data_IF_317747446087
#
_entry.id   IF_317747446087
#
_cell.length_a   1.000
_cell.length_b   1.000
_cell.length_c   1.000
_cell.angle_alpha   90.00
_cell.angle_beta   90.00
_cell.angle_gamma   90.00
#
_symmetry.space_group_name_H-M   'P 1'
#
loop_
_entity.id
_entity.type
_entity.pdbx_description
1 polymer ?
#
# COMPACT_ATOMS: atom_id res chain seq x y z
N UNK A 1 13.46 -22.10 -6.45
CA UNK A 1 14.27 -21.34 -5.52
C UNK A 1 13.75 -20.50 -4.70
N UNK A 2 14.06 -21.70 -3.49
CA UNK A 2 13.03 -21.41 -1.87
C UNK A 2 13.34 -20.05 -1.65
N UNK A 3 12.31 -18.76 -1.01
CA UNK A 3 12.57 -17.72 -0.98
C UNK A 3 13.11 -17.53 0.56
N UNK A 4 14.08 -17.52 0.88
CA UNK A 4 14.01 -18.06 2.48
C UNK A 4 13.37 -16.53 3.53
N UNK A 5 12.61 -16.95 4.73
CA UNK A 5 11.76 -15.65 4.99
C UNK A 5 12.66 -14.41 5.83
N UNK A 6 13.79 -14.09 5.19
CA UNK A 6 14.24 -12.37 5.73
C UNK A 6 13.21 -11.46 5.56
N UNK A 7 13.60 -10.76 6.60
CA UNK A 7 12.24 -9.70 6.90
C UNK A 7 13.75 -8.15 6.37
N UNK A 8 13.45 -7.92 5.41
CA UNK A 8 14.81 -6.59 5.48
C UNK A 8 14.30 -5.24 6.24
N UNK A 9 14.95 -4.74 6.58
CA UNK A 9 14.68 -3.38 7.50
C UNK A 9 15.76 -2.39 6.91
N UNK A 10 15.31 -1.19 6.88
CA UNK A 10 16.37 0.13 6.19
C UNK A 10 15.83 1.09 6.96
N UNK A 11 16.26 1.40 7.86
CA UNK A 11 16.40 2.55 9.06
C UNK A 11 16.78 3.75 9.17
N UNK A 12 16.30 4.83 9.48
CA UNK A 12 16.65 5.99 9.28
C UNK A 12 17.93 6.34 9.56
N UNK A 13 19.06 5.42 10.04
CA UNK A 13 20.40 5.97 10.21
C UNK A 13 21.48 5.85 9.41
N UNK A 14 21.02 4.58 8.59
CA UNK A 14 21.76 4.27 6.89
C UNK A 14 21.90 4.76 5.73
N UNK A 15 23.18 5.08 5.17
CA UNK A 15 23.15 5.76 4.12
C UNK A 15 22.06 5.78 2.78
N UNK A 16 22.02 6.24 2.52
CA UNK A 16 21.45 6.41 0.64
C UNK A 16 21.74 5.23 -0.20
N UNK A 17 23.09 5.99 -0.36
CA UNK A 17 23.96 4.58 -1.01
C UNK A 17 24.25 3.25 -0.92
N UNK A 18 24.05 3.13 0.84
CA UNK A 18 24.43 1.38 1.35
C UNK A 18 22.51 0.53 1.08
N UNK A 19 21.82 1.67 1.63
CA UNK A 19 20.20 1.21 1.51
C UNK A 19 20.05 1.16 -0.03
N UNK A 20 20.20 1.59 -1.07
CA UNK A 20 19.97 2.21 -2.28
C UNK A 20 20.65 0.06 -2.74
N UNK A 21 21.66 0.15 -2.47
CA UNK A 21 23.01 -1.47 -2.38
C UNK A 21 22.17 -2.20 -1.89
N UNK A 22 22.09 -2.38 -0.75
CA UNK A 22 21.08 -3.66 0.01
C UNK A 22 19.47 -3.77 -0.70
N UNK A 23 18.78 -2.94 -0.87
CA UNK A 23 17.86 -3.23 -1.83
C UNK A 23 17.88 -4.38 -3.11
N UNK A 24 19.27 -3.60 -3.71
CA UNK A 24 18.95 -4.17 -5.03
C UNK A 24 19.86 -5.71 -4.91
N UNK A 25 20.03 -5.52 -4.15
CA UNK A 25 20.86 -7.59 -3.80
C UNK A 25 19.54 -8.19 -2.68
N UNK A 26 19.20 -7.46 -2.10
CA UNK A 26 17.77 -8.39 -1.23
C UNK A 26 16.61 -8.50 -1.47
N UNK A 27 15.99 -7.57 -2.78
CA UNK A 27 14.92 -7.20 -3.46
C UNK A 27 14.38 -8.52 -4.02
N UNK A 28 15.19 -9.28 -4.66
CA UNK A 28 15.36 -10.59 -5.43
C UNK A 28 14.99 -11.66 -4.56
N UNK A 29 15.32 -11.56 -3.51
CA UNK A 29 15.42 -13.35 -2.28
C UNK A 29 14.79 -12.88 -1.52
N UNK A 30 14.25 -12.04 -1.07
CA UNK A 30 13.53 -11.86 -0.16
C UNK A 30 11.67 -11.31 -0.48
N UNK A 31 10.42 -11.49 0.64
CA UNK A 31 9.38 -11.01 0.74
C UNK A 31 8.66 -10.03 1.05
N UNK A 32 9.76 -9.54 2.10
CA UNK A 32 9.04 -8.72 2.88
C UNK A 32 10.44 -7.37 2.68
N UNK A 33 10.15 -6.03 2.84
CA UNK A 33 10.20 -5.01 2.94
C UNK A 33 10.01 -3.77 3.95
N UNK A 34 10.48 -3.55 4.97
CA UNK A 34 10.17 -1.88 5.61
C UNK A 34 11.17 -0.94 5.27
N UNK A 35 10.98 -0.72 4.67
CA UNK A 35 11.43 1.31 4.54
C UNK A 35 10.92 2.22 5.42
N UNK A 36 12.07 2.67 6.40
CA UNK A 36 11.86 3.23 7.70
C UNK A 36 12.83 5.30 6.85
N UNK A 37 13.06 5.07 5.41
CA UNK A 37 13.17 6.10 4.74
C UNK A 37 12.45 5.55 3.16
N UNK A 38 12.56 6.47 2.04
CA UNK A 38 12.69 6.26 0.67
C UNK A 38 14.51 6.65 0.87
N UNK A 39 15.48 5.34 0.34
CA UNK A 39 16.87 5.78 -0.08
C UNK A 39 16.63 6.29 -1.47
N UNK A 40 15.90 6.31 -2.15
CA UNK A 40 15.66 6.40 -3.59
C UNK A 40 16.24 8.54 -4.16
N UNK A 41 16.96 8.41 -5.11
CA UNK A 41 17.00 10.27 -5.32
C UNK A 41 15.94 10.71 -6.45
N UNK A 42 15.59 9.61 -7.57
CA UNK A 42 15.08 9.65 -8.52
C UNK A 42 13.35 8.95 -8.16
N UNK A 43 12.24 9.44 -9.17
CA UNK A 43 10.67 8.65 -8.81
C UNK A 43 11.46 7.08 -9.30
N UNK A 44 12.10 7.62 -10.94
CA UNK A 44 11.94 6.47 -12.12
C UNK A 44 13.06 4.82 -10.98
N UNK A 45 13.88 5.59 -9.50
CA UNK A 45 14.86 4.38 -9.08
C UNK A 45 13.56 3.66 -8.08
N UNK A 46 12.71 4.58 -7.56
CA UNK A 46 11.86 4.07 -6.71
C UNK A 46 10.92 3.71 -7.31
N UNK A 47 10.00 3.80 -8.60
CA UNK A 47 8.76 2.91 -9.45
C UNK A 47 9.92 1.66 -9.73
N UNK A 48 11.06 1.62 -10.07
CA UNK A 48 12.05 0.96 -10.23
C UNK A 48 11.77 -0.33 -9.02
N UNK A 49 11.96 0.08 -7.97
CA UNK A 49 11.82 -0.92 -6.78
C UNK A 49 10.75 -1.79 -6.12
N UNK A 50 9.53 -0.66 -6.67
CA UNK A 50 8.23 -0.66 -6.15
C UNK A 50 8.15 -2.09 -7.27
N UNK A 51 8.38 -2.39 -8.59
CA UNK A 51 8.48 -3.40 -9.05
C UNK A 51 8.60 -4.85 -8.71
N UNK A 52 9.44 -4.55 -7.84
CA UNK A 52 9.65 -5.97 -6.69
C UNK A 52 8.94 -7.15 -6.49
N UNK A 53 9.21 -8.38 -6.55
CA UNK A 53 8.18 -8.77 -6.54
C UNK A 53 7.99 -9.71 -5.00
N UNK A 54 7.44 -8.50 -3.69
CA UNK A 54 6.81 -8.10 -2.54
C UNK A 54 5.83 -9.02 -1.96
N UNK A 55 5.71 -10.03 -1.18
CA UNK A 55 4.39 -10.22 -0.61
C UNK A 55 4.03 -9.17 0.59
N UNK A 56 5.26 -8.23 1.16
CA UNK A 56 4.86 -7.00 1.98
C UNK A 56 6.13 -6.48 1.80
N UNK A 57 5.34 -4.50 1.83
CA UNK A 57 5.79 -3.73 1.60
C UNK A 57 5.27 -2.45 2.57
N UNK A 58 6.23 -2.26 3.40
CA UNK A 58 5.71 -0.98 4.43
C UNK A 58 6.89 0.14 4.16
N UNK A 59 6.12 1.19 3.84
CA UNK A 59 6.54 2.03 3.95
C UNK A 59 6.33 3.13 5.28
N UNK A 60 7.23 3.73 6.08
CA UNK A 60 7.14 4.82 7.62
C UNK A 60 8.04 5.69 6.87
N UNK A 61 8.05 6.72 6.50
CA UNK A 61 8.97 7.89 6.05
C UNK A 61 8.73 9.22 6.98
N UNK A 62 8.49 8.93 8.18
CA UNK A 62 8.22 9.84 8.95
C UNK A 62 9.31 11.18 8.93
N UNK A 63 9.09 12.14 8.61
CA UNK A 63 10.32 13.29 8.56
C UNK A 63 11.03 13.15 7.61
N UNK A 64 11.65 11.95 7.09
CA UNK A 64 12.63 11.95 5.84
C UNK A 64 12.40 12.98 4.66
N UNK A 65 13.28 13.72 4.26
CA UNK A 65 13.42 14.23 3.05
C UNK A 65 13.18 13.04 1.89
N UNK A 66 11.93 13.02 1.15
CA UNK A 66 12.05 12.57 -0.01
C UNK A 66 12.71 13.44 -1.13
N UNK A 67 13.49 12.87 -1.99
CA UNK A 67 14.21 13.57 -2.68
C UNK A 67 13.36 14.05 -4.02
N UNK A 68 12.54 13.49 -3.87
CA UNK A 68 11.31 13.81 -5.22
C UNK A 68 9.86 14.16 -4.73
N UNK A 69 9.04 14.81 -5.72
CA UNK A 69 7.42 14.83 -4.88
C UNK A 69 6.87 13.53 -4.90
N UNK A 70 6.73 13.45 -3.90
CA UNK A 70 6.10 11.82 -3.86
C UNK A 70 4.65 11.92 -4.24
N UNK A 71 3.70 11.59 -5.16
CA UNK A 71 2.60 11.32 -5.25
C UNK A 71 2.19 9.65 -4.99
N UNK A 72 0.64 9.53 -4.33
CA UNK A 72 0.15 8.16 -4.28
C UNK A 72 0.30 7.47 -5.53
N UNK A 73 0.00 7.92 -6.62
CA UNK A 73 0.13 7.17 -7.70
C UNK A 73 1.79 6.59 -7.97
N UNK A 74 2.76 6.91 -7.89
CA UNK A 74 3.73 6.60 -7.32
C UNK A 74 3.86 4.96 -7.17
N UNK A 75 2.95 4.51 -6.15
CA UNK A 75 2.50 3.22 -5.79
C UNK A 75 2.01 2.55 -6.37
N UNK A 76 1.17 2.92 -7.34
CA UNK A 76 0.01 1.97 -8.40
C UNK A 76 1.15 0.63 -9.37
N UNK A 77 2.47 0.49 -9.42
CA UNK A 77 3.03 0.08 -10.04
C UNK A 77 3.68 -0.85 -8.77
N UNK A 78 3.56 -0.63 -7.37
CA UNK A 78 3.86 -1.86 -6.81
C UNK A 78 3.73 -3.24 -6.97
N UNK A 79 4.19 -4.13 -7.39
CA UNK A 79 4.13 -5.58 -6.98
C UNK A 79 4.36 -5.79 -5.91
N UNK A 80 3.52 -5.73 -5.17
CA UNK A 80 2.89 -6.23 -3.55
C UNK A 80 1.53 -6.37 -3.71
N UNK A 81 1.58 -8.01 -3.01
CA UNK A 81 0.35 -8.11 -2.44
C UNK A 81 -0.25 -7.83 -0.93
N UNK A 82 0.82 -7.59 0.01
CA UNK A 82 -0.04 -6.36 0.96
C UNK A 82 1.07 -4.88 0.68
N UNK A 83 0.52 -3.63 0.34
CA UNK A 83 1.47 -2.46 0.67
C UNK A 83 0.33 -1.53 1.84
N UNK A 84 1.63 -0.77 2.54
CA UNK A 84 1.36 -0.42 3.94
C UNK A 84 2.03 1.14 3.94
N UNK A 85 1.66 1.99 3.58
CA UNK A 85 1.79 3.74 3.93
C UNK A 85 1.63 4.08 4.85
N UNK A 86 2.93 4.65 5.53
CA UNK A 86 2.66 5.51 7.02
C UNK A 86 3.54 7.04 6.99
N UNK A 87 3.12 8.03 6.97
CA UNK A 87 3.84 9.06 7.29
C UNK A 87 4.09 9.69 5.59
N UNK A 88 3.83 9.23 5.22
CA UNK A 88 3.56 9.45 4.30
C UNK A 88 2.94 10.89 3.51
N UNK A 89 3.29 11.78 2.45
CA UNK A 89 2.11 12.71 2.17
C UNK A 89 1.20 12.10 1.14
N UNK A 90 -0.25 12.07 1.90
CA UNK A 90 -1.17 11.52 1.12
C UNK A 90 -2.14 12.32 1.38
N UNK A 91 -3.10 12.72 0.79
CA UNK A 91 -4.36 13.68 0.30
C UNK A 91 -5.78 12.62 0.14
N UNK A 92 -6.71 12.94 0.79
CA UNK A 92 -8.35 12.33 0.54
C UNK A 92 -8.35 12.20 -1.02
N UNK A 93 -7.48 13.39 -1.44
CA UNK A 93 -7.86 13.61 -3.30
C UNK A 93 -6.97 12.52 -3.97
N UNK A 94 -5.65 12.46 -3.46
CA UNK A 94 -5.04 11.72 -3.87
C UNK A 94 -5.34 10.42 -3.95
N UNK A 95 -5.72 9.55 -2.49
CA UNK A 95 -6.04 8.42 -2.41
C UNK A 95 -7.99 8.02 -3.06
N UNK A 96 -8.60 8.88 -3.20
CA UNK A 96 -9.74 9.08 -4.48
C UNK A 96 -9.32 8.40 -5.41
N UNK A 97 -8.21 9.08 -6.36
CA UNK A 97 -7.40 9.26 -7.64
C UNK A 97 -6.90 7.56 -7.64
N UNK A 98 -6.24 7.27 -6.44
CA UNK A 98 -5.64 5.59 -6.60
C UNK A 98 -6.78 5.18 -7.01
N UNK A 99 -7.63 5.08 -6.37
CA UNK A 99 -8.79 4.33 -5.90
C UNK A 99 -9.87 4.20 -7.37
N UNK A 100 -9.84 5.13 -7.77
CA UNK A 100 -10.61 5.49 -9.09
C UNK A 100 -9.85 4.90 -10.30
N UNK A 101 -8.29 4.85 -10.22
CA UNK A 101 -7.36 4.19 -11.18
C UNK A 101 -6.89 2.93 -10.74
N UNK A 102 -7.59 2.57 -9.91
CA UNK A 102 -7.72 0.89 -9.86
C UNK A 102 -8.86 0.46 -10.16
N UNK A 103 -10.07 1.27 -10.52
CA UNK A 103 -11.46 1.18 -10.66
C UNK A 103 -11.19 0.59 -12.25
N UNK A 104 -10.30 1.51 -12.63
CA UNK A 104 -10.26 1.30 -14.14
C UNK A 104 -9.18 0.40 -15.43
N UNK A 105 -8.93 -0.79 -14.18
CA UNK A 105 -7.65 -0.88 -14.38
C UNK A 105 -6.55 -0.63 -15.20
N UNK A 106 -6.05 0.40 -14.32
CA UNK A 106 -4.94 1.65 -14.61
C UNK A 106 -3.65 0.72 -14.01
N UNK A 107 -3.69 -0.24 -12.87
CA UNK A 107 -2.72 -0.95 -12.27
C UNK A 107 -3.27 -2.10 -12.67
N UNK A 108 -2.46 -2.92 -13.15
CA UNK A 108 -2.68 -4.43 -12.91
C UNK A 108 -1.48 -5.35 -11.91
N UNK A 109 -2.05 -4.84 -10.38
CA UNK A 109 -1.19 -5.06 -9.57
C UNK A 109 -2.00 -6.10 -8.67
N UNK A 110 -1.20 -7.19 -8.00
CA UNK A 110 -1.08 -8.29 -7.40
C UNK A 110 -1.89 -8.14 -6.17
N UNK A 111 -2.46 -6.69 -5.85
CA UNK A 111 -2.45 -6.06 -5.01
C UNK A 111 -3.75 -6.53 -4.29
N UNK A 112 -3.85 -7.31 -3.02
CA UNK A 112 -4.77 -7.41 -1.91
C UNK A 112 -5.53 -6.82 -0.95
N UNK A 113 -4.11 -5.76 -0.63
CA UNK A 113 -4.36 -5.21 0.81
C UNK A 113 -3.51 -3.64 0.60
N UNK A 114 -4.17 -2.90 0.34
CA UNK A 114 -3.44 -1.42 0.56
C UNK A 114 -3.74 -0.61 2.32
N UNK A 115 -2.91 -0.16 2.76
CA UNK A 115 -3.53 0.37 3.94
C UNK A 115 -2.77 1.45 4.13
N UNK A 116 -2.94 2.94 4.11
CA UNK A 116 -2.47 4.16 3.99
C UNK A 116 -3.02 4.85 5.62
N UNK A 117 -2.22 6.01 6.08
CA UNK A 117 -2.71 6.45 7.19
C UNK A 117 -2.47 7.92 6.94
N UNK A 118 -3.84 8.50 6.92
CA UNK A 118 -3.83 10.03 6.64
C UNK A 118 -3.95 10.91 7.36
N UNK A 119 -3.64 12.25 7.62
CA UNK A 119 -3.29 13.12 9.00
C UNK A 119 -4.18 14.40 8.71
N UNK A 120 -4.89 14.41 7.48
CA UNK A 120 -5.81 14.87 7.29
C UNK A 120 -7.06 14.39 7.87
N UNK A 121 -8.03 15.38 8.42
CA UNK A 121 -9.45 14.86 8.26
C UNK A 121 -9.72 14.10 7.25
N UNK A 122 -10.64 12.68 7.16
CA UNK A 122 -11.06 12.12 5.86
C UNK A 122 -12.89 12.21 5.92
N UNK A 123 -13.09 13.30 5.17
CA UNK A 123 -14.11 13.09 4.80
C UNK A 123 -14.80 11.64 3.66
N UNK A 124 -15.34 10.86 4.61
CA UNK A 124 -15.60 9.62 3.78
C UNK A 124 -16.56 10.09 2.53
N UNK A 125 -17.06 10.72 1.96
CA UNK A 125 -17.36 10.89 1.10
C UNK A 125 -16.87 11.72 0.27
N UNK A 126 -16.55 12.43 0.12
CA UNK A 126 -15.10 13.23 -1.03
C UNK A 126 -14.21 11.93 -1.22
N UNK A 127 -13.71 10.54 -0.15
CA UNK A 127 -13.32 9.69 -0.49
C UNK A 127 -13.38 8.60 -1.39
N UNK A 128 -14.79 8.22 -1.47
CA UNK A 128 -15.83 7.43 -1.97
C UNK A 128 -16.43 8.19 -3.41
N UNK A 129 -16.36 9.23 -3.55
CA UNK A 129 -16.95 9.76 -4.87
C UNK A 129 -16.39 9.51 -5.91
N UNK A 130 -17.15 9.14 -6.83
CA UNK A 130 -17.60 8.52 -8.36
C UNK A 130 -16.61 6.95 -8.20
N UNK A 131 -16.43 6.15 -7.14
CA UNK A 131 -16.22 5.07 -6.89
C UNK A 131 -17.39 3.97 -7.19
N UNK A 132 -18.85 4.88 -7.17
CA UNK A 132 -19.96 3.58 -6.64
C UNK A 132 -20.68 2.71 -5.84
N UNK A 133 -19.02 3.37 -4.69
CA UNK A 133 -19.41 2.32 -3.53
C UNK A 133 -20.50 2.06 -2.76
N UNK A 134 -21.05 0.94 -2.76
CA UNK A 134 -22.52 0.47 -1.82
C UNK A 134 -21.46 -0.06 -0.18
N UNK A 135 -22.26 0.50 0.70
CA UNK A 135 -22.09 0.01 2.32
C UNK A 135 -22.61 -1.22 1.80
N UNK A 136 -21.47 -2.22 2.83
CA UNK A 136 -21.35 -3.24 3.63
C UNK A 136 -22.05 -3.60 5.05
N UNK A 137 -22.46 -4.45 5.64
CA UNK A 137 -22.64 -4.91 6.98
C UNK A 137 -22.61 -5.65 7.25
N UNK A 138 -21.99 -6.51 6.54
CA UNK A 138 -21.75 -7.96 6.45
C UNK A 138 -20.41 -8.15 7.30
N UNK A 139 -20.00 -8.86 8.47
CA UNK A 139 -18.88 -9.46 8.90
C UNK A 139 -18.29 -10.38 7.93
N UNK A 140 -17.01 -10.38 7.74
CA UNK A 140 -16.55 -11.78 6.23
C UNK A 140 -14.81 -11.64 6.68
N UNK A 141 -14.43 -12.89 6.46
CA UNK A 141 -13.23 -13.14 6.94
C UNK A 141 -12.07 -12.81 5.71
N UNK A 142 -11.28 -11.64 5.49
CA UNK A 142 -10.47 -11.81 4.62
C UNK A 142 -9.63 -12.64 4.55
N UNK A 143 -8.88 -13.86 3.83
CA UNK A 143 -7.66 -14.35 3.86
C UNK A 143 -6.89 -13.89 2.36
N UNK A 144 -5.55 -13.84 2.28
CA UNK A 144 -4.40 -13.53 1.57
C UNK A 144 -4.50 -15.50 0.80
N UNK A 145 -4.29 -14.84 -0.69
CA UNK A 145 -4.14 -15.62 -1.34
C UNK A 145 -2.79 -16.51 -1.30
N UNK A 146 -1.90 -15.80 -0.60
CA UNK A 146 -0.40 -16.52 -0.47
C UNK A 146 -0.09 -16.01 1.13
N UNK A 147 0.62 -17.20 1.70
CA UNK A 147 0.99 -17.12 2.97
C UNK A 147 1.75 -15.67 3.41
N UNK A 148 0.93 -15.38 4.21
CA UNK A 148 2.05 -13.92 5.00
C UNK A 148 2.10 -14.13 6.28
N UNK A 149 3.02 -13.83 7.10
CA UNK A 149 2.70 -13.44 8.61
C UNK A 149 2.00 -12.62 8.80
N UNK A 150 0.76 -12.92 8.52
CA UNK A 150 0.02 -12.16 8.85
C UNK A 150 -1.65 -12.84 8.81
N UNK A 151 -2.09 -12.73 10.08
CA UNK A 151 -3.64 -13.49 10.29
C UNK A 151 -4.12 -13.02 9.32
N UNK A 152 -5.77 -13.99 9.08
CA UNK A 152 -6.91 -13.55 8.36
C UNK A 152 -7.22 -12.55 9.28
N UNK A 153 -7.82 -11.52 8.40
CA UNK A 153 -8.57 -9.63 8.67
C UNK A 153 -10.09 -10.63 8.68
N UNK A 154 -10.73 -10.19 10.27
CA UNK A 154 -11.97 -9.74 10.31
C UNK A 154 -12.82 -8.86 9.63
N UNK A 155 -13.61 -8.48 8.66
CA UNK A 155 -14.26 -7.27 8.26
C UNK A 155 -15.40 -6.92 8.46
N UNK A 156 -15.51 -6.11 9.58
CA UNK A 156 -16.94 -5.67 9.58
C UNK A 156 -17.64 -4.14 9.01
N UNK A 157 -18.46 -4.69 8.30
CA UNK A 157 -18.97 -3.75 7.43
C UNK A 157 -17.79 -3.21 6.45
N UNK A 158 -18.11 -1.64 5.76
CA UNK A 158 -17.18 -0.86 5.00
C UNK A 158 -17.73 -0.85 4.02
N UNK A 159 -17.14 -0.14 2.67
CA UNK A 159 -17.79 0.01 0.99
C UNK A 159 -17.20 -0.54 0.48
N UNK A 160 -18.21 -1.48 -0.74
CA UNK A 160 -17.67 -2.88 -1.86
C UNK A 160 -17.46 -2.05 -2.84
N UNK A 161 -16.40 -1.67 -3.37
CA UNK A 161 -16.48 -1.22 -4.99
C UNK A 161 -15.97 -2.67 -5.95
N UNK A 162 -16.69 -1.93 -7.31
CA UNK A 162 -16.32 -3.34 -8.54
C UNK A 162 -15.30 -2.75 -9.27
N UNK A 163 -14.14 -3.33 -9.47
CA UNK A 163 -13.75 -3.05 -10.95
C UNK A 163 -14.35 -3.53 -12.19
N UNK A 164 -13.86 -3.25 -12.93
CA UNK A 164 -14.50 -3.08 -14.50
C UNK A 164 -14.53 -4.51 -15.28
N UNK A 165 -13.51 -4.86 -14.13
CA UNK A 165 -13.25 -6.72 -14.64
C UNK A 165 -14.09 -7.40 -13.72
N UNK A 166 -14.78 -7.18 -12.88
CA UNK A 166 -15.69 -7.53 -11.92
C UNK A 166 -14.94 -8.03 -10.56
N UNK A 167 -13.57 -7.87 -10.18
CA UNK A 167 -13.07 -8.01 -8.69
C UNK A 167 -13.49 -7.01 -7.67
N UNK A 168 -14.09 -7.98 -6.43
CA UNK A 168 -14.41 -6.55 -5.60
C UNK A 168 -13.33 -6.16 -4.58
N UNK A 169 -13.27 -5.38 -4.10
CA UNK A 169 -12.90 -4.62 -2.97
C UNK A 169 -13.59 -3.92 -1.87
N UNK A 170 -13.26 -3.80 -0.55
CA UNK A 170 -13.92 -3.35 0.17
C UNK A 170 -12.80 -2.05 1.11
N UNK A 171 -13.36 -0.87 0.89
CA UNK A 171 -12.53 0.31 1.52
C UNK A 171 -13.28 0.25 3.16
N UNK A 172 -12.47 0.37 4.50
CA UNK A 172 -12.77 0.76 5.51
C UNK A 172 -12.45 2.03 6.11
N UNK A 173 -12.85 2.75 7.28
CA UNK A 173 -12.04 4.08 7.34
C UNK A 173 -12.31 3.30 8.67
N UNK A 174 -10.84 3.13 9.52
CA UNK A 174 -10.42 3.17 10.80
C UNK A 174 -9.72 4.53 11.48
N UNK A 175 -10.28 4.74 12.75
CA UNK A 175 -9.57 5.62 13.52
C UNK A 175 -8.50 5.35 14.37
N UNK A 176 -7.85 5.59 13.82
CA UNK A 176 -6.11 6.22 14.46
C UNK A 176 -6.05 7.12 15.67
N UNK A 177 -4.98 6.96 16.55
CA UNK A 177 -4.62 8.01 17.81
C UNK A 177 -4.63 9.52 16.99
N UNK A 178 -3.59 9.51 15.87
CA UNK A 178 -3.73 10.88 15.53
C UNK A 178 -3.53 10.97 14.02
N UNK A 179 -4.07 9.91 13.30
CA UNK A 179 -4.32 9.66 12.21
C UNK A 179 -5.10 8.81 12.06
N UNK A 180 -6.42 9.39 10.56
CA UNK A 180 -7.26 7.99 9.81
C UNK A 180 -6.38 7.01 9.15
N UNK A 181 -6.58 5.56 9.71
CA UNK A 181 -6.11 4.68 8.56
C UNK A 181 -7.34 4.54 7.18
N UNK A 182 -6.94 4.38 6.33
CA UNK A 182 -7.82 3.18 5.13
C UNK A 182 -7.21 2.37 4.89
N UNK A 183 -7.81 1.34 5.04
CA UNK A 183 -7.78 0.25 4.59
C UNK A 183 -8.29 -0.50 3.08
N UNK A 184 -8.32 -0.85 1.84
CA UNK A 184 -8.68 -1.39 0.95
C UNK A 184 -8.41 -2.99 0.40
N UNK A 185 -9.31 -3.63 0.58
CA UNK A 185 -9.07 -4.93 1.04
C UNK A 185 -9.92 -5.87 -0.61
N UNK A 186 -8.56 -5.87 -1.83
CA UNK A 186 -9.55 -6.74 -3.18
C UNK A 186 -9.59 -8.25 -2.26
N UNK A 187 -10.63 -8.53 -2.71
CA UNK A 187 -11.12 -10.13 -2.82
C UNK A 187 -10.62 -10.82 -3.84
N UNK A 188 -9.64 -12.03 -3.26
CA UNK A 188 -9.43 -12.80 -4.26
C UNK A 188 -9.85 -13.85 -4.99
#
# INVERSE_FOLDING_TARGET
MIKCGFFVRVGYGVPNSFAKKALGILSPVTTEITLYKIPFESREEFQTFLKSNLNFLAIHSFRAEISFKFSIDDVLVANALKLKLRELPSSVKGINQFFLNWLQNKCDSRMEHFSVNVYEHVNENNLLKGLNAVSCLEQRTFHYSTQLDTPPKIINGGFDVRRDDGKLATIKFESGVEDEIIDFYVWP
#
